data_IF_935407789342
#
_entry.id   IF_935407789342
#
_cell.length_a   1.000
_cell.length_b   1.000
_cell.length_c   1.000
_cell.angle_alpha   90.00
_cell.angle_beta   90.00
_cell.angle_gamma   90.00
#
_symmetry.space_group_name_H-M   'P 1'
#
loop_
_entity.id
_entity.type
_entity.pdbx_description
1 polymer ?
#
# COMPACT_ATOMS: atom_id res chain seq x y z
N UNK A 1 38.95 -45.43 24.17
CA UNK A 1 37.58 -45.97 22.96
C UNK A 1 36.66 -46.47 23.64
N UNK A 2 35.40 -45.42 23.28
CA UNK A 2 34.14 -45.43 23.15
C UNK A 2 33.62 -44.05 23.09
N UNK A 3 33.72 -44.06 21.84
CA UNK A 3 33.15 -42.75 20.85
C UNK A 3 31.40 -42.71 20.90
N UNK A 4 30.98 -41.69 20.69
CA UNK A 4 29.82 -41.48 20.38
C UNK A 4 28.47 -41.27 21.45
N UNK A 5 28.40 -39.65 22.13
CA UNK A 5 26.65 -39.27 22.04
C UNK A 5 26.52 -37.97 21.36
N UNK A 6 25.97 -37.99 20.17
CA UNK A 6 26.30 -37.14 19.07
C UNK A 6 25.60 -35.78 19.58
N UNK A 7 26.01 -34.56 19.43
CA UNK A 7 25.30 -33.19 18.79
C UNK A 7 24.82 -33.06 17.74
N UNK A 8 23.52 -33.29 18.30
CA UNK A 8 21.87 -32.12 17.71
C UNK A 8 21.54 -31.68 18.39
N UNK A 9 21.06 -31.03 18.63
CA UNK A 9 20.30 -30.21 19.37
C UNK A 9 20.08 -28.44 19.21
N UNK A 10 20.71 -27.84 18.38
CA UNK A 10 20.68 -26.71 17.94
C UNK A 10 20.60 -26.19 16.20
N UNK A 11 19.40 -26.99 15.97
CA UNK A 11 19.38 -26.15 14.39
C UNK A 11 17.66 -26.33 13.97
N UNK A 12 16.83 -25.82 14.55
CA UNK A 12 15.69 -25.51 14.72
C UNK A 12 14.81 -24.04 14.54
N UNK A 13 15.79 -22.99 14.88
CA UNK A 13 14.81 -21.46 14.91
C UNK A 13 15.07 -20.74 13.81
N UNK A 14 15.35 -20.87 12.45
CA UNK A 14 15.83 -20.07 11.36
C UNK A 14 14.50 -19.93 10.47
N UNK A 15 13.90 -20.64 10.73
CA UNK A 15 11.84 -20.71 9.95
C UNK A 15 11.50 -19.78 10.70
N UNK A 16 11.18 -19.32 11.48
CA UNK A 16 9.78 -18.68 12.03
C UNK A 16 10.06 -16.81 11.76
N UNK A 17 11.06 -16.42 11.33
CA UNK A 17 11.26 -15.35 11.19
C UNK A 17 10.78 -14.54 9.89
N UNK A 18 10.18 -15.32 8.71
CA UNK A 18 10.17 -14.50 7.07
C UNK A 18 8.38 -14.63 7.49
N UNK A 19 7.91 -15.16 8.25
CA UNK A 19 5.74 -15.24 8.26
C UNK A 19 5.91 -13.95 9.32
N UNK A 20 6.13 -13.34 10.25
CA UNK A 20 6.12 -12.18 10.91
C UNK A 20 5.89 -11.20 10.36
N UNK A 21 7.35 -10.75 9.64
CA UNK A 21 7.42 -9.49 8.58
C UNK A 21 6.18 -9.43 7.53
N UNK A 22 5.73 -10.44 6.95
CA UNK A 22 4.61 -10.25 6.10
C UNK A 22 3.21 -9.76 6.56
N UNK A 23 3.38 -10.33 7.64
CA UNK A 23 1.81 -10.29 8.48
C UNK A 23 2.10 -8.87 8.96
N UNK A 24 2.53 -7.86 9.64
CA UNK A 24 3.29 -6.71 9.83
C UNK A 24 2.73 -6.07 8.99
N UNK A 25 3.54 -5.87 7.95
CA UNK A 25 3.64 -5.27 6.85
C UNK A 25 1.54 -4.86 6.18
N UNK A 26 1.24 -6.28 6.19
CA UNK A 26 -0.39 -6.58 5.78
C UNK A 26 -1.05 -5.35 6.92
N UNK A 27 -0.92 -5.50 8.07
CA UNK A 27 -1.27 -5.37 9.22
C UNK A 27 -1.30 -3.55 9.26
N UNK A 28 -0.16 -3.01 9.04
CA UNK A 28 0.31 -1.54 8.90
C UNK A 28 -0.60 -1.06 7.96
N UNK A 29 -0.79 -1.47 6.74
CA UNK A 29 -1.57 -0.46 5.60
C UNK A 29 -3.32 -1.23 5.75
N UNK A 30 -3.55 -2.18 6.39
CA UNK A 30 -5.14 -1.86 7.25
C UNK A 30 -5.03 -0.76 7.81
N UNK A 31 -4.19 -0.55 9.08
CA UNK A 31 -4.26 0.14 10.46
C UNK A 31 -4.44 1.76 9.29
N UNK A 32 -3.44 1.92 8.48
CA UNK A 32 -2.98 2.82 7.43
C UNK A 32 -4.69 3.47 7.10
N UNK A 33 -5.22 2.67 6.29
CA UNK A 33 -6.50 2.61 4.88
C UNK A 33 -7.70 3.39 6.32
N UNK A 34 -7.81 2.07 7.46
CA UNK A 34 -8.87 2.70 8.78
C UNK A 34 -8.38 3.87 9.12
N UNK A 35 -7.22 4.21 9.29
CA UNK A 35 -7.01 5.52 10.19
C UNK A 35 -7.61 7.14 9.00
N UNK A 36 -6.80 6.91 7.82
CA UNK A 36 -7.22 7.63 6.93
C UNK A 36 -8.64 7.96 6.58
N UNK A 37 -9.52 6.84 6.25
CA UNK A 37 -10.77 6.77 5.96
C UNK A 37 -11.65 7.63 7.35
N UNK A 38 -11.71 6.90 8.64
CA UNK A 38 -11.67 7.80 9.57
C UNK A 38 -12.11 9.20 9.55
N UNK A 39 -10.25 10.02 8.97
CA UNK A 39 -10.15 11.18 8.81
C UNK A 39 -11.09 11.75 7.91
N UNK A 40 -11.05 11.12 6.30
CA UNK A 40 -11.24 11.56 5.14
C UNK A 40 -12.83 11.51 5.04
N UNK A 41 -13.86 10.73 6.14
CA UNK A 41 -15.19 10.98 6.09
C UNK A 41 -15.83 10.50 4.79
N UNK A 42 -15.13 9.80 4.10
CA UNK A 42 -15.54 8.70 2.91
C UNK A 42 -16.14 7.52 2.95
N UNK A 43 -17.06 7.22 2.67
CA UNK A 43 -17.68 6.11 2.47
C UNK A 43 -16.63 4.59 1.76
N UNK A 44 -17.05 3.58 2.47
CA UNK A 44 -16.00 2.58 2.20
C UNK A 44 -16.59 2.30 0.24
N UNK A 45 -17.92 3.13 0.30
CA UNK A 45 -18.25 2.96 -1.48
C UNK A 45 -17.41 4.01 -2.32
N UNK A 46 -17.40 5.27 -1.56
CA UNK A 46 -16.75 6.05 -2.45
C UNK A 46 -15.41 5.87 -2.87
N UNK A 47 -14.68 4.90 -1.58
CA UNK A 47 -13.14 4.08 -2.03
C UNK A 47 -13.17 3.52 -2.54
N UNK A 48 -14.33 2.42 -2.77
CA UNK A 48 -14.17 0.97 -3.85
C UNK A 48 -14.54 1.93 -5.19
N UNK A 49 -15.32 2.68 -5.63
CA UNK A 49 -15.58 3.72 -6.65
C UNK A 49 -14.07 4.56 -7.14
N UNK A 50 -13.37 4.65 -6.30
CA UNK A 50 -12.25 5.83 -6.76
C UNK A 50 -10.70 4.62 -7.53
N UNK A 51 -11.38 3.03 -6.60
CA UNK A 51 -10.13 2.49 -6.99
C UNK A 51 -10.45 2.09 -8.76
N UNK A 52 -11.29 2.48 -9.12
CA UNK A 52 -11.76 2.48 -10.41
C UNK A 52 -12.02 3.95 -11.16
N UNK A 53 -10.76 4.65 -10.56
CA UNK A 53 -11.02 5.76 -10.93
C UNK A 53 -11.91 6.68 -11.05
N UNK A 54 -13.20 6.67 -10.68
CA UNK A 54 -14.38 7.59 -10.13
C UNK A 54 -14.22 8.23 -8.70
N UNK A 55 -14.14 9.22 -9.35
CA UNK A 55 -14.21 9.95 -7.95
C UNK A 55 -15.76 10.30 -7.86
N UNK A 56 -15.84 11.64 -6.71
CA UNK A 56 -16.87 11.98 -6.18
C UNK A 56 -16.93 13.07 -7.24
N UNK A 57 -18.59 13.63 -7.40
CA UNK A 57 -18.41 15.03 -8.46
C UNK A 57 -18.55 16.18 -7.49
N UNK A 58 -19.05 15.83 -6.55
CA UNK A 58 -18.39 17.16 -5.17
C UNK A 58 -17.15 17.40 -4.73
N UNK A 59 -16.69 18.96 -5.24
CA UNK A 59 -15.12 18.95 -5.15
C UNK A 59 -14.71 18.33 -3.74
N UNK A 60 -15.17 18.57 -2.71
CA UNK A 60 -15.16 18.54 -1.73
C UNK A 60 -14.18 16.99 -1.53
N UNK A 61 -15.35 16.58 -1.56
CA UNK A 61 -15.44 15.07 -1.58
C UNK A 61 -14.32 14.34 -2.47
N UNK A 62 -14.38 14.80 -3.24
CA UNK A 62 -12.82 14.70 -4.43
C UNK A 62 -11.44 15.27 -3.49
N UNK A 63 -11.90 16.28 -3.42
CA UNK A 63 -10.09 16.92 -2.49
C UNK A 63 -10.34 15.83 -1.06
N UNK A 64 -10.88 15.06 -0.75
CA UNK A 64 -10.89 14.50 0.61
C UNK A 64 -10.31 13.24 0.01
N UNK A 65 -10.77 12.83 -1.08
CA UNK A 65 -9.91 11.26 -1.90
C UNK A 65 -8.71 11.67 -1.84
N UNK A 66 -7.93 12.74 -2.77
CA UNK A 66 -6.79 12.85 -2.88
C UNK A 66 -6.28 13.06 -1.74
N UNK A 67 -6.63 13.46 -0.58
CA UNK A 67 -5.97 13.67 0.76
C UNK A 67 -5.91 12.27 1.34
N UNK A 68 -7.08 11.40 1.12
CA UNK A 68 -7.28 10.06 1.75
C UNK A 68 -5.61 9.61 0.88
N UNK A 69 -5.59 9.42 -0.36
CA UNK A 69 -4.08 8.63 -0.80
C UNK A 69 -3.14 9.09 -0.65
N UNK A 70 -2.65 10.86 -0.38
CA UNK A 70 -1.69 11.11 0.11
C UNK A 70 -1.35 9.97 1.94
N UNK A 71 -2.69 10.17 2.72
CA UNK A 71 -2.54 10.07 4.17
C UNK A 71 -1.79 8.38 4.06
N UNK A 72 -2.65 8.08 2.94
CA UNK A 72 -2.27 6.20 2.94
C UNK A 72 -0.95 5.86 2.64
N UNK A 73 -0.56 6.67 1.56
CA UNK A 73 0.85 6.71 1.27
C UNK A 73 1.71 7.23 1.76
N UNK A 74 1.49 8.05 3.18
CA UNK A 74 2.70 8.36 3.74
C UNK A 74 3.00 7.30 4.87
N UNK A 75 1.47 7.04 5.27
CA UNK A 75 1.73 6.26 6.39
C UNK A 75 1.97 4.85 6.30
N UNK A 76 2.39 4.22 4.91
CA UNK A 76 2.38 3.26 4.60
C UNK A 76 4.31 3.50 3.95
N UNK A 77 4.54 4.23 3.80
CA UNK A 77 6.20 4.99 3.55
C UNK A 77 6.44 4.96 2.35
N UNK A 78 5.09 5.00 1.03
CA UNK A 78 5.18 4.80 -0.03
C UNK A 78 5.81 6.34 -0.49
N UNK A 79 4.78 7.51 0.16
CA UNK A 79 5.30 8.78 -0.12
C UNK A 79 6.08 9.61 1.70
N UNK A 80 6.91 10.40 1.69
CA UNK A 80 7.54 11.61 3.00
C UNK A 80 6.26 12.33 2.96
N UNK A 81 6.91 12.99 4.39
CA UNK A 81 6.32 13.90 4.84
C UNK A 81 6.37 15.11 3.46
N UNK A 82 7.32 15.52 2.81
CA UNK A 82 7.51 16.44 1.66
C UNK A 82 7.63 15.74 0.34
N UNK A 83 6.37 14.45 -0.18
CA UNK A 83 6.34 14.10 -0.85
C UNK A 83 6.98 13.43 -1.96
N UNK A 84 8.25 12.97 -1.15
CA UNK A 84 9.21 12.10 -1.98
C UNK A 84 8.62 11.08 -2.40
N UNK A 85 8.40 10.40 -3.97
CA UNK A 85 8.41 8.83 -3.39
C UNK A 85 8.99 7.76 -3.12
N UNK A 86 8.93 6.60 -2.66
CA UNK A 86 9.48 5.40 -2.60
C UNK A 86 8.99 4.25 -3.56
N UNK A 87 9.99 4.04 -4.48
CA UNK A 87 9.80 2.79 -5.44
C UNK A 87 9.81 1.20 -4.56
N UNK A 88 10.49 1.09 -3.96
CA UNK A 88 10.68 0.12 -3.00
C UNK A 88 9.93 0.02 -2.09
N UNK A 89 9.64 1.01 -1.82
CA UNK A 89 8.41 0.74 -0.34
C UNK A 89 7.10 0.64 -1.61
N UNK A 90 7.14 1.03 -2.56
CA UNK A 90 5.95 0.54 -2.95
C UNK A 90 5.89 -0.86 -3.71
N UNK A 91 7.46 -1.90 -3.76
CA UNK A 91 7.56 -2.65 -4.19
C UNK A 91 6.98 -3.67 -3.01
N UNK A 92 7.44 -3.38 -1.90
CA UNK A 92 7.65 -4.35 -0.61
C UNK A 92 5.57 -4.12 -0.26
N UNK A 93 5.01 -3.68 -1.30
CA UNK A 93 3.47 -3.68 -0.67
C UNK A 93 2.45 -3.94 -1.43
N UNK A 94 3.06 -4.99 -2.61
CA UNK A 94 2.27 -6.24 -3.41
C UNK A 94 2.71 -7.18 -3.26
N UNK A 95 1.84 -7.99 -3.74
CA UNK A 95 2.32 -9.46 -3.82
C UNK A 95 4.01 -10.30 -4.17
N UNK A 96 4.75 -10.98 -3.91
CA UNK A 96 5.97 -11.44 -4.54
C UNK A 96 5.75 -11.52 -6.00
N UNK A 97 5.02 -12.01 -6.61
CA UNK A 97 4.97 -12.03 -8.10
C UNK A 97 4.51 -10.91 -9.12
N UNK A 98 4.66 -9.51 -8.40
CA UNK A 98 4.11 -8.24 -8.80
C UNK A 98 4.97 -7.04 -9.01
N UNK A 99 6.34 -7.85 -7.66
CA UNK A 99 7.13 -6.90 -7.09
C UNK A 99 7.76 -6.09 -8.16
N UNK A 100 8.64 -6.80 -9.15
CA UNK A 100 9.38 -5.99 -9.78
C UNK A 100 8.52 -5.28 -10.75
N UNK A 101 7.87 -5.96 -11.18
CA UNK A 101 6.43 -4.64 -12.00
C UNK A 101 6.02 -3.75 -11.43
N UNK A 102 5.49 -3.70 -9.85
CA UNK A 102 5.09 -2.21 -9.46
C UNK A 102 6.38 -1.45 -9.12
N UNK A 103 7.77 -1.93 -8.71
CA UNK A 103 8.76 -0.98 -8.33
C UNK A 103 9.13 -0.52 -10.12
N UNK A 104 9.02 -1.10 -11.41
CA UNK A 104 9.41 -0.19 -12.23
C UNK A 104 8.28 0.75 -12.75
N UNK A 105 7.02 0.62 -12.33
CA UNK A 105 5.76 1.66 -12.29
C UNK A 105 6.18 2.68 -11.48
N UNK A 106 6.70 2.33 -9.84
CA UNK A 106 6.89 3.59 -9.16
C UNK A 106 8.00 4.46 -9.40
N UNK A 107 9.10 3.67 -10.02
CA UNK A 107 10.01 4.56 -10.81
C UNK A 107 9.68 5.44 -11.37
N UNK A 108 8.58 5.18 -12.65
CA UNK A 108 8.07 6.06 -13.66
C UNK A 108 7.14 7.26 -12.95
N UNK A 109 6.24 6.65 -12.26
CA UNK A 109 5.50 8.12 -11.92
C UNK A 109 5.83 8.32 -10.27
N UNK A 110 6.54 9.52 -10.00
CA UNK A 110 7.03 9.83 -9.12
C UNK A 110 6.27 11.36 -9.07
N UNK A 111 5.07 11.68 -9.80
CA UNK A 111 4.41 13.00 -9.68
C UNK A 111 5.04 14.33 -10.04
N UNK A 112 6.10 13.77 -10.48
CA UNK A 112 6.63 15.57 -10.64
C UNK A 112 6.10 17.04 -11.21
N UNK A 113 6.72 17.82 -10.33
CA UNK A 113 6.21 19.01 -10.51
C UNK A 113 4.69 19.33 -10.29
N UNK A 114 4.03 18.99 -8.83
CA UNK A 114 3.13 18.87 -8.16
C UNK A 114 3.42 19.56 -7.02
N UNK A 115 2.98 20.08 -6.25
CA UNK A 115 2.88 21.08 -4.94
C UNK A 115 2.67 20.54 -4.06
N UNK A 116 0.94 20.74 -4.35
CA UNK A 116 0.03 19.86 -3.34
C UNK A 116 -0.01 18.71 -3.26
N UNK A 117 0.46 17.99 -1.77
CA UNK A 117 0.76 16.98 -1.49
C UNK A 117 -0.38 15.62 -1.84
N UNK A 118 -1.88 16.40 -1.59
CA UNK A 118 -3.07 15.29 -2.22
C UNK A 118 -3.09 15.25 -3.49
N UNK A 119 -2.86 16.32 -4.33
CA UNK A 119 -3.12 16.30 -5.65
C UNK A 119 -1.82 15.25 -5.88
N UNK A 120 -0.59 15.13 -5.43
CA UNK A 120 0.57 14.52 -5.80
C UNK A 120 0.47 13.17 -5.60
N UNK A 121 -0.04 12.80 -4.66
CA UNK A 121 -0.73 11.38 -3.92
C UNK A 121 -1.61 10.97 -5.21
N UNK A 122 -2.56 11.35 -5.66
CA UNK A 122 -3.52 11.11 -6.72
C UNK A 122 -3.15 10.81 -7.66
N UNK A 123 -2.44 11.94 -8.06
CA UNK A 123 -1.27 11.55 -9.75
C UNK A 123 -0.43 10.33 -10.00
N UNK A 124 -0.02 9.98 -9.08
CA UNK A 124 0.65 9.04 -8.45
C UNK A 124 -0.22 7.61 -8.69
N UNK A 125 -1.02 7.52 -8.04
CA UNK A 125 -2.30 6.36 -8.12
C UNK A 125 -2.60 6.34 -9.29
N UNK A 126 -2.73 7.77 -10.29
CA UNK A 126 -3.34 7.31 -11.64
C UNK A 126 -2.40 6.68 -12.31
N UNK A 127 -0.94 7.82 -12.16
CA UNK A 127 -0.31 6.84 -12.81
C UNK A 127 -0.26 5.38 -12.57
N UNK A 128 -0.55 4.53 -11.59
CA UNK A 128 -0.23 3.03 -11.46
C UNK A 128 -1.56 2.73 -12.20
N UNK A 129 -2.17 3.23 -12.21
CA UNK A 129 -3.00 2.73 -12.81
C UNK A 129 -3.46 3.01 -14.21
N UNK A 130 -2.86 3.63 -14.77
CA UNK A 130 -2.05 3.59 -16.29
C UNK A 130 -1.54 2.79 -16.52
N UNK A 131 -0.49 2.40 -15.87
CA UNK A 131 0.62 1.79 -16.33
C UNK A 131 0.21 0.05 -15.73
N UNK A 132 -0.84 -0.10 -15.34
CA UNK A 132 -1.16 -0.83 -15.21
C UNK A 132 -2.78 -1.33 -14.40
N UNK A 133 -3.55 -0.90 -15.52
CA UNK A 133 -5.02 -0.92 -14.53
C UNK A 133 -5.64 -2.39 -13.97
N UNK A 134 -5.50 -3.13 -14.52
CA UNK A 134 -6.18 -4.74 -14.06
C UNK A 134 -5.51 -4.79 -12.55
N UNK A 135 -3.85 -4.81 -12.49
CA UNK A 135 -3.24 -4.82 -11.03
C UNK A 135 -3.53 -3.75 -10.10
N UNK A 136 -3.60 -2.25 -10.85
CA UNK A 136 -3.78 -1.32 -9.84
C UNK A 136 -4.93 -1.80 -9.39
N UNK A 137 -6.47 -1.82 -9.68
CA UNK A 137 -8.01 -1.97 -9.41
C UNK A 137 -7.98 -3.30 -8.26
N UNK A 138 -7.45 -4.34 -8.76
CA UNK A 138 -7.55 -5.82 -7.82
C UNK A 138 -6.73 -5.66 -6.49
N UNK A 139 -5.79 -4.90 -7.10
CA UNK A 139 -4.76 -4.36 -5.27
C UNK A 139 -5.57 -3.47 -4.70
N UNK A 140 -6.42 -2.31 -4.85
CA UNK A 140 -6.91 -1.50 -4.29
C UNK A 140 -8.19 -1.98 -3.93
N UNK A 141 -8.98 -2.94 -4.55
CA UNK A 141 -10.38 -3.64 -4.00
C UNK A 141 -9.85 -4.39 -3.26
N UNK A 142 -9.35 -5.53 -2.63
CA UNK A 142 -8.43 -5.85 -1.83
C UNK A 142 -8.24 -5.71 -0.72
N UNK A 143 -7.45 -4.25 -0.73
CA UNK A 143 -7.00 -3.41 0.28
C UNK A 143 -8.27 -2.77 1.18
N UNK A 144 -9.68 -1.97 0.52
CA UNK A 144 -10.40 -1.60 0.59
C UNK A 144 -11.57 -3.00 1.42
N UNK A 145 -11.26 -4.21 0.84
CA UNK A 145 -11.95 -4.92 1.61
C UNK A 145 -11.62 -5.08 3.13
N UNK A 146 -10.51 -4.90 2.94
CA UNK A 146 -10.31 -5.41 4.21
C UNK A 146 -10.92 -4.14 5.72
N UNK A 147 -10.57 -2.86 4.80
CA UNK A 147 -11.65 -1.87 6.22
C UNK A 147 -12.69 -2.39 6.41
N UNK A 148 -13.89 -2.89 5.67
CA UNK A 148 -15.13 -3.73 5.54
C UNK A 148 -15.29 -4.64 6.64
N UNK A 149 -14.59 -5.44 6.73
CA UNK A 149 -14.78 -6.67 7.78
C UNK A 149 -14.93 -6.37 8.98
N UNK A 150 -14.52 -5.36 9.53
CA UNK A 150 -14.66 -5.06 10.98
C UNK A 150 -15.62 -4.45 11.05
N UNK A 151 -16.77 -4.01 10.59
CA UNK A 151 -17.66 -3.45 10.76
C UNK A 151 -19.08 -4.23 11.47
#
# INVERSE_FOLDING_TARGET
MKLAVAALAVLLAAALVAADAEADATAAVQRALKKCQETSKLSVDQLNQACMSTLPSDETQKRAYKCFAKCVQQRVGIMSEEGKIDPERSRALVHPSQQEQMKAIAEKCLGDGETDLCEKAYKVDQCYNKENEKMYQENCKNLIRTITKEA
#
